data_IF_842347281002
#
_entry.id   IF_842347281002
#
_cell.length_a   1.000
_cell.length_b   1.000
_cell.length_c   1.000
_cell.angle_alpha   90.00
_cell.angle_beta   90.00
_cell.angle_gamma   90.00
#
_symmetry.space_group_name_H-M   'P 1'
#
loop_
_entity.id
_entity.type
_entity.pdbx_description
1 polymer ?
#
# COMPACT_ATOMS: atom_id res chain seq x y z
N UNK A 1 1.26 1.59 17.61
CA UNK A 1 0.41 2.89 17.10
C UNK A 1 -0.72 2.61 16.29
N UNK A 2 -1.75 3.58 16.30
CA UNK A 2 -3.12 3.37 15.90
C UNK A 2 -3.20 4.30 14.91
N UNK A 3 -4.33 4.12 13.79
CA UNK A 3 -5.20 4.72 12.77
C UNK A 3 -6.26 5.09 13.23
N UNK A 4 -6.42 6.60 12.53
CA UNK A 4 -7.81 6.94 12.91
C UNK A 4 -8.00 7.45 11.82
N UNK A 5 -9.32 6.29 11.92
CA UNK A 5 -10.44 6.60 10.37
C UNK A 5 -11.52 7.59 10.64
N UNK A 6 -11.64 8.35 9.64
CA UNK A 6 -13.29 9.45 10.00
C UNK A 6 -13.01 9.81 11.19
N UNK A 7 -11.81 10.79 11.56
CA UNK A 7 -12.09 12.08 12.65
C UNK A 7 -11.97 10.97 14.17
N UNK A 8 -12.70 10.11 13.96
CA UNK A 8 -13.23 9.02 15.63
C UNK A 8 -12.76 7.94 15.99
N UNK A 9 -12.51 7.05 14.98
CA UNK A 9 -12.21 5.32 14.70
C UNK A 9 -10.88 5.29 14.99
N UNK A 10 -10.18 5.09 16.52
CA UNK A 10 -8.87 4.12 16.38
C UNK A 10 -9.05 2.99 16.52
N UNK A 11 -8.45 2.02 14.56
CA UNK A 11 -8.16 1.39 14.27
C UNK A 11 -6.88 0.81 14.73
N UNK A 12 -6.49 -0.29 14.83
CA UNK A 12 -4.75 -1.00 15.35
C UNK A 12 -4.27 -1.10 13.90
N UNK A 13 -2.89 -0.42 13.64
CA UNK A 13 -2.27 -0.41 12.54
C UNK A 13 -1.95 -1.49 11.66
N UNK A 14 -2.16 -3.03 12.37
CA UNK A 14 -2.27 -4.16 11.63
C UNK A 14 -3.26 -4.70 11.26
N UNK A 15 -4.37 -4.96 12.19
CA UNK A 15 -5.68 -4.64 11.71
C UNK A 15 -5.87 -4.40 10.10
N UNK A 16 -5.62 -3.16 10.15
CA UNK A 16 -6.04 -1.85 8.92
C UNK A 16 -5.06 -2.82 7.64
N UNK A 17 -3.85 -3.03 7.87
CA UNK A 17 -2.71 -3.64 7.23
C UNK A 17 -3.30 -5.07 6.37
N UNK A 18 -3.85 -5.67 7.43
CA UNK A 18 -4.51 -6.95 7.60
C UNK A 18 -5.47 -7.38 6.34
N UNK A 19 -6.63 -6.32 6.41
CA UNK A 19 -7.87 -5.87 5.81
C UNK A 19 -7.37 -5.83 3.91
N UNK A 20 -6.46 -5.11 3.52
CA UNK A 20 -5.88 -5.34 2.09
C UNK A 20 -5.06 -6.81 1.83
N UNK A 21 -4.93 -7.39 3.09
CA UNK A 21 -4.36 -8.64 2.70
C UNK A 21 -3.02 -8.68 3.45
N UNK A 22 -2.11 -7.86 4.02
CA UNK A 22 -0.89 -8.02 4.53
C UNK A 22 -0.47 -8.76 5.64
N UNK A 23 0.09 -10.10 5.48
CA UNK A 23 0.42 -10.88 6.70
C UNK A 23 1.45 -10.02 7.30
N UNK A 24 1.14 -10.26 8.72
CA UNK A 24 2.16 -9.97 10.23
C UNK A 24 3.80 -10.00 9.64
N UNK A 25 4.33 -11.29 9.02
CA UNK A 25 5.69 -11.70 8.38
C UNK A 25 6.18 -10.37 7.14
N UNK A 26 4.71 -10.37 6.03
CA UNK A 26 5.10 -9.12 5.36
C UNK A 26 5.48 -8.11 5.18
N UNK A 27 4.32 -7.22 6.83
CA UNK A 27 4.60 -6.29 7.47
C UNK A 27 6.14 -6.00 7.88
N UNK A 28 6.70 -7.16 8.24
CA UNK A 28 7.45 -6.76 9.17
C UNK A 28 8.59 -7.02 8.11
N UNK A 29 8.76 -7.56 7.40
CA UNK A 29 9.32 -7.30 6.40
C UNK A 29 9.15 -6.26 5.14
N UNK A 30 8.50 -5.50 4.68
CA UNK A 30 8.74 -4.11 4.72
C UNK A 30 8.98 -2.83 4.95
N UNK A 31 8.81 -3.27 6.73
CA UNK A 31 9.18 -1.81 7.53
C UNK A 31 10.66 -2.11 8.38
N UNK A 32 11.12 -3.57 8.14
CA UNK A 32 12.34 -3.30 9.29
C UNK A 32 12.50 -4.20 10.25
N UNK A 33 13.14 -4.01 10.90
CA UNK A 33 13.37 -3.75 12.12
C UNK A 33 12.72 -2.76 12.68
N UNK A 34 11.78 -2.97 13.54
CA UNK A 34 11.33 -1.51 14.41
C UNK A 34 10.73 -2.19 15.90
N UNK A 35 11.56 -1.72 16.94
CA UNK A 35 10.42 -1.73 18.17
C UNK A 35 9.21 -1.58 18.74
N UNK A 36 8.95 -0.08 17.75
CA UNK A 36 7.47 0.25 17.81
C UNK A 36 6.42 -0.33 17.58
N UNK A 37 7.10 -1.11 15.71
CA UNK A 37 6.08 -1.58 15.18
C UNK A 37 6.16 -3.21 16.06
N UNK A 38 6.80 -3.70 16.45
CA UNK A 38 6.70 -4.99 17.08
C UNK A 38 5.88 -5.04 18.14
N UNK A 39 6.02 -3.89 19.10
CA UNK A 39 4.99 -3.70 20.13
C UNK A 39 3.61 -3.85 20.15
N UNK A 40 3.52 -3.21 18.80
CA UNK A 40 2.55 -2.77 18.18
C UNK A 40 1.48 -3.48 17.56
N UNK A 41 2.23 -5.00 16.82
CA UNK A 41 1.94 -5.92 15.99
C UNK A 41 1.58 -7.19 17.14
N UNK A 42 2.61 -7.19 18.08
CA UNK A 42 2.24 -8.01 19.64
C UNK A 42 0.88 -7.71 20.55
N UNK A 43 0.10 -6.20 20.27
CA UNK A 43 -1.22 -5.82 21.34
C UNK A 43 -1.85 -6.34 19.90
N UNK A 44 -1.91 -6.43 18.95
CA UNK A 44 -3.05 -6.41 17.46
C UNK A 44 -3.75 -8.02 18.05
N UNK A 45 -5.19 -7.84 18.21
CA UNK A 45 -5.72 -9.33 18.55
C UNK A 45 -6.20 -10.33 17.13
N UNK A 46 -6.03 -9.33 16.48
CA UNK A 46 -6.94 -9.93 15.08
C UNK A 46 -5.77 -10.80 14.81
N UNK A 47 -4.19 -10.20 14.65
CA UNK A 47 -3.26 -10.47 13.75
C UNK A 47 -2.47 -12.16 14.74
N UNK A 48 -3.23 -11.99 16.29
CA UNK A 48 -2.60 -12.82 17.09
C UNK A 48 -3.39 -14.14 17.06
N UNK A 49 -4.64 -14.34 16.41
CA UNK A 49 -5.30 -15.01 16.19
C UNK A 49 -4.71 -16.00 15.31
N UNK A 50 -4.78 -17.46 15.45
CA UNK A 50 -4.72 -18.48 14.31
C UNK A 50 -5.44 -18.51 13.81
N UNK A 51 -4.97 -17.73 12.15
CA UNK A 51 -6.20 -18.10 10.84
C UNK A 51 -5.89 -18.98 10.36
N UNK A 52 -6.93 -19.72 9.40
CA UNK A 52 -6.87 -20.99 8.64
C UNK A 52 -6.13 -20.70 7.61
N UNK A 53 -6.36 -19.73 7.18
CA UNK A 53 -5.69 -18.95 5.78
C UNK A 53 -5.29 -17.34 5.82
N UNK A 54 -5.01 -17.21 4.40
CA UNK A 54 -5.22 -15.04 4.40
C UNK A 54 -6.54 -14.49 4.41
N UNK A 55 -7.44 -15.65 4.03
CA UNK A 55 -8.98 -14.48 3.07
C UNK A 55 -9.55 -14.55 4.77
N UNK A 56 -9.09 -15.47 5.57
CA UNK A 56 -9.95 -15.73 6.83
C UNK A 56 -9.20 -14.17 7.77
N UNK A 57 -8.22 -14.48 7.80
CA UNK A 57 -7.46 -13.07 8.58
C UNK A 57 -8.21 -11.57 7.76
N UNK A 58 -8.13 -11.86 6.49
CA UNK A 58 -8.87 -10.74 5.65
C UNK A 58 -9.91 -9.93 6.05
N UNK A 59 -10.83 -11.44 6.08
CA UNK A 59 -12.39 -11.41 6.25
C UNK A 59 -12.50 -10.43 7.62
N UNK A 60 -12.18 -11.08 8.53
CA UNK A 60 -12.20 -10.67 10.02
C UNK A 60 -11.24 -9.18 10.22
N UNK A 61 -10.13 -9.18 9.48
CA UNK A 61 -9.95 -7.60 10.15
C UNK A 61 -11.10 -6.39 8.94
N UNK A 62 -11.60 -7.01 8.32
CA UNK A 62 -12.57 -6.07 7.30
C UNK A 62 -13.66 -5.98 8.62
N UNK A 63 -13.80 -6.96 9.43
CA UNK A 63 -15.53 -7.26 10.13
C UNK A 63 -14.87 -6.11 10.99
N UNK A 64 -13.75 -5.78 11.99
CA UNK A 64 -13.41 -5.43 12.57
C UNK A 64 -13.43 -4.01 12.79
N UNK A 65 -12.71 -3.91 11.40
CA UNK A 65 -13.20 -1.75 11.20
C UNK A 65 -14.35 -1.67 10.58
N UNK A 66 -15.00 -2.89 10.04
CA UNK A 66 -16.76 -2.12 9.80
C UNK A 66 -17.54 -1.94 11.05
N UNK A 67 -17.31 -3.02 12.28
CA UNK A 67 -17.82 -2.78 13.35
C UNK A 67 -17.37 -1.39 14.14
N UNK A 68 -16.03 -1.45 13.79
CA UNK A 68 -15.51 0.06 14.93
C UNK A 68 -16.14 1.04 13.98
N UNK A 69 -16.29 1.22 12.81
CA UNK A 69 -16.92 2.59 12.29
C UNK A 69 -18.55 2.33 11.96
N UNK A 70 -19.25 1.79 12.28
CA UNK A 70 -20.44 1.40 11.64
C UNK A 70 -21.05 0.52 13.01
N UNK A 71 -21.99 1.11 13.60
CA UNK A 71 -22.78 0.76 14.88
C UNK A 71 -23.79 0.77 14.68
N UNK A 72 -24.26 -0.63 14.43
CA UNK A 72 -25.40 -0.60 14.64
C UNK A 72 -26.23 -1.06 12.54
N UNK A 73 -25.49 -0.67 11.48
CA UNK A 73 -25.56 -1.23 10.42
C UNK A 73 -25.85 -2.74 10.36
N UNK A 74 -26.79 -3.11 9.12
CA UNK A 74 -26.91 -4.52 8.93
C UNK A 74 -25.26 -5.26 8.45
N UNK A 75 -25.38 -6.27 8.98
CA UNK A 75 -24.17 -6.58 8.89
C UNK A 75 -24.08 -7.51 7.73
N UNK A 76 -23.72 -7.47 6.68
CA UNK A 76 -23.64 -8.09 5.67
C UNK A 76 -22.42 -8.38 5.55
N UNK A 77 -21.81 -8.86 4.76
CA UNK A 77 -20.48 -9.89 3.88
C UNK A 77 -20.01 -8.58 2.93
N UNK A 78 -21.12 -8.37 2.11
CA UNK A 78 -20.60 -7.56 1.11
C UNK A 78 -20.55 -6.03 1.63
N UNK A 79 -21.14 -5.32 2.28
CA UNK A 79 -20.83 -4.66 3.31
C UNK A 79 -19.51 -3.99 3.99
N UNK A 80 -19.35 -5.33 4.51
CA UNK A 80 -18.02 -5.27 5.36
C UNK A 80 -16.70 -4.96 4.26
N UNK A 81 -16.73 -5.86 3.10
CA UNK A 81 -15.82 -5.72 2.11
C UNK A 81 -15.75 -4.71 1.34
N UNK A 82 -16.74 -4.25 1.15
CA UNK A 82 -16.82 -2.67 0.47
C UNK A 82 -16.73 -1.00 1.14
N UNK A 83 -16.37 -1.81 2.81
CA UNK A 83 -16.40 0.09 2.95
C UNK A 83 -14.91 0.75 2.93
N UNK A 84 -13.76 -0.19 3.22
CA UNK A 84 -12.75 1.02 3.00
C UNK A 84 -12.36 0.81 1.82
N UNK A 85 -12.61 0.20 0.35
CA UNK A 85 -12.64 0.48 -0.68
C UNK A 85 -13.61 1.47 -1.57
N UNK A 86 -14.83 1.48 -0.90
CA UNK A 86 -15.44 2.55 -1.24
C UNK A 86 -15.11 4.00 0.03
N UNK A 87 -14.27 3.72 0.70
CA UNK A 87 -14.00 5.41 1.50
C UNK A 87 -12.75 5.73 0.77
N UNK A 88 -12.11 5.04 0.43
CA UNK A 88 -10.48 5.31 0.06
C UNK A 88 -10.38 5.67 -1.59
N UNK A 89 -10.90 4.73 -1.96
CA UNK A 89 -10.77 4.48 -4.04
C UNK A 89 -11.78 4.89 -4.70
N UNK A 90 -13.15 5.32 -3.91
CA UNK A 90 -14.34 5.33 -4.99
C UNK A 90 -14.08 7.18 -5.33
N UNK A 91 -13.79 7.49 -6.46
CA UNK A 91 -13.49 8.82 -7.09
C UNK A 91 -14.46 9.69 -6.88
N UNK A 92 -16.18 9.05 -6.67
CA UNK A 92 -17.27 10.13 -6.07
C UNK A 92 -17.13 10.02 -4.61
N UNK A 93 -16.56 9.30 -3.65
CA UNK A 93 -16.43 9.82 -2.52
C UNK A 93 -15.00 10.18 -2.05
N UNK A 94 -14.02 10.24 -2.20
CA UNK A 94 -13.00 10.70 -2.13
C UNK A 94 -11.87 11.17 -3.22
N UNK A 95 -11.49 12.84 -3.16
CA UNK A 95 -10.66 13.33 -3.88
C UNK A 95 -9.92 14.14 -3.05
N UNK A 96 -8.47 13.86 -3.78
CA UNK A 96 -7.72 15.12 -2.47
C UNK A 96 -7.80 16.64 -4.07
N UNK A 97 -8.27 16.63 -4.53
CA UNK A 97 -8.06 18.00 -5.79
C UNK A 97 -6.63 17.49 -6.48
N UNK A 98 -6.31 18.80 -7.49
CA UNK A 98 -4.87 18.81 -8.26
C UNK A 98 -3.60 19.43 -7.22
N UNK A 99 -4.27 19.81 -6.60
CA UNK A 99 -3.36 20.54 -5.16
C UNK A 99 -2.80 19.15 -4.08
N UNK A 100 -4.34 18.66 -3.93
CA UNK A 100 -3.94 18.10 -2.50
C UNK A 100 -2.64 16.56 -2.94
N UNK A 101 -3.35 16.58 -4.74
CA UNK A 101 -2.39 15.45 -5.25
C UNK A 101 -0.78 15.86 -5.46
N UNK A 102 -0.45 17.03 -5.89
CA UNK A 102 1.02 17.55 -5.86
C UNK A 102 1.71 17.59 -4.69
N UNK A 103 1.09 18.32 -3.48
CA UNK A 103 1.31 18.39 -2.16
C UNK A 103 1.27 16.70 -1.56
N UNK A 104 0.62 15.54 -1.91
CA UNK A 104 1.32 14.35 -1.46
C UNK A 104 2.09 13.64 -2.33
N UNK A 105 2.32 14.26 -3.16
CA UNK A 105 3.44 13.24 -4.03
C UNK A 105 4.89 13.94 -3.80
N UNK A 106 4.44 15.21 -3.37
CA UNK A 106 5.87 16.00 -2.97
C UNK A 106 6.90 15.59 -1.79
N UNK A 107 5.35 15.25 -0.75
CA UNK A 107 5.31 14.72 0.81
C UNK A 107 6.64 13.36 0.49
N UNK A 108 5.90 12.68 -0.08
CA UNK A 108 6.08 10.71 -0.24
C UNK A 108 7.16 10.87 -1.78
N UNK A 109 7.81 12.14 -1.79
CA UNK A 109 8.97 11.79 -2.56
C UNK A 109 10.21 10.98 -2.34
N UNK A 110 10.45 10.28 -3.50
CA UNK A 110 11.96 10.05 -3.12
C UNK A 110 13.02 10.43 -2.63
N UNK A 111 13.39 11.77 -2.89
CA UNK A 111 14.05 12.84 -3.38
C UNK A 111 15.11 12.81 -1.83
N UNK A 112 14.48 13.85 -0.82
CA UNK A 112 14.84 14.21 0.43
C UNK A 112 15.21 12.47 1.14
N UNK A 113 14.81 11.30 0.83
CA UNK A 113 14.72 10.35 1.50
C UNK A 113 16.28 9.45 0.98
N UNK A 114 16.37 9.27 0.15
CA UNK A 114 17.79 9.21 -0.75
C UNK A 114 18.93 9.89 -1.02
N UNK A 115 18.46 11.53 -1.00
CA UNK A 115 19.78 12.04 -0.78
C UNK A 115 21.22 11.99 0.14
N UNK A 116 21.78 11.89 0.06
CA UNK A 116 23.31 12.25 0.61
C UNK A 116 23.43 10.22 1.06
N UNK A 117 22.70 9.52 0.32
CA UNK A 117 23.29 7.68 0.73
C UNK A 117 24.08 7.37 -0.46
N UNK A 118 24.25 6.12 -0.59
CA UNK A 118 24.97 5.54 -1.82
C UNK A 118 23.71 4.26 -1.69
N UNK A 119 23.74 3.91 -3.41
CA UNK A 119 22.90 3.40 -3.55
C UNK A 119 23.48 1.29 -3.49
N UNK A 120 22.36 0.69 -2.86
CA UNK A 120 22.78 -0.37 -1.99
C UNK A 120 22.74 -1.57 -3.15
N UNK A 121 21.75 -1.80 -4.45
CA UNK A 121 21.69 -2.22 -5.27
C UNK A 121 21.31 -1.34 -6.47
N UNK A 122 21.73 -2.52 -7.95
CA UNK A 122 21.35 -1.82 -9.32
C UNK A 122 19.75 -1.70 -9.30
N UNK A 123 19.41 -0.08 -10.06
CA UNK A 123 18.28 0.44 -10.02
C UNK A 123 17.98 -0.23 -11.89
N UNK A 124 17.05 -1.21 -11.89
CA UNK A 124 16.85 -1.62 -13.33
C UNK A 124 15.84 -0.88 -14.01
N UNK A 125 16.06 -1.41 -15.43
CA UNK A 125 14.86 -0.94 -16.47
C UNK A 125 14.18 -2.00 -16.48
N UNK A 126 12.85 -1.97 -16.97
CA UNK A 126 11.82 -3.25 -17.25
C UNK A 126 12.12 -4.54 -18.29
N UNK A 127 13.66 -4.21 -19.00
CA UNK A 127 14.23 -4.21 -20.07
C UNK A 127 15.77 -5.53 -19.03
N UNK A 128 15.72 -5.12 -17.59
CA UNK A 128 16.46 -5.83 -16.71
C UNK A 128 18.31 -5.15 -16.71
N UNK A 129 18.16 -4.03 -17.74
CA UNK A 129 19.67 -2.81 -18.00
C UNK A 129 19.20 -1.86 -16.69
N UNK A 130 20.87 -2.15 -16.56
CA UNK A 130 21.30 -1.21 -15.25
C UNK A 130 20.67 0.32 -15.70
N UNK A 131 20.13 1.21 -15.11
CA UNK A 131 19.86 2.75 -15.18
C UNK A 131 21.07 3.03 -14.22
N UNK A 132 20.99 2.91 -13.13
CA UNK A 132 22.10 3.54 -11.54
C UNK A 132 22.78 2.34 -11.26
N UNK A 133 23.93 2.52 -10.57
CA UNK A 133 24.68 1.32 -10.09
C UNK A 133 24.85 0.95 -8.77
N UNK A 134 24.84 0.03 -8.16
CA UNK A 134 25.23 -0.04 -7.23
C UNK A 134 26.73 0.52 -6.73
N UNK A 135 26.58 0.94 -5.41
CA UNK A 135 27.45 1.73 -4.66
C UNK A 135 27.90 3.53 -5.29
N UNK A 136 26.78 3.94 -6.44
CA UNK A 136 26.90 5.34 -6.62
C UNK A 136 26.26 6.07 -5.68
N UNK A 137 27.24 7.61 -5.21
CA UNK A 137 26.72 8.50 -4.38
C UNK A 137 25.46 8.69 -5.19
N UNK A 138 24.67 9.39 -3.90
CA UNK A 138 23.42 9.73 -4.45
C UNK A 138 23.61 11.17 -3.83
N UNK A 139 23.65 12.17 -4.98
CA UNK A 139 23.61 13.86 -4.21
C UNK A 139 22.07 14.24 -4.74
N UNK A 140 21.72 15.10 -4.81
CA UNK A 140 20.38 15.65 -5.03
C UNK A 140 20.20 16.21 -6.41
N UNK A 141 20.53 15.96 -7.64
CA UNK A 141 20.71 15.93 -8.50
C UNK A 141 20.23 14.87 -9.09
N UNK A 142 21.33 13.57 -8.89
CA UNK A 142 20.42 11.96 -8.94
C UNK A 142 19.97 11.85 -8.70
N UNK A 143 19.27 12.26 -6.98
CA UNK A 143 18.19 11.89 -6.45
C UNK A 143 16.58 12.51 -7.19
N UNK A 144 17.00 13.40 -7.76
CA UNK A 144 15.77 13.65 -8.85
C UNK A 144 15.80 13.44 -10.05
N UNK A 145 17.03 12.76 -10.58
CA UNK A 145 16.66 12.10 -11.63
C UNK A 145 16.25 10.77 -11.59
N UNK A 146 16.62 9.79 -9.99
CA UNK A 146 15.87 8.45 -9.98
C UNK A 146 14.50 8.60 -10.17
N UNK A 147 14.11 9.91 -8.96
CA UNK A 147 12.51 10.12 -8.94
C UNK A 147 12.06 10.71 -10.13
N UNK A 148 12.63 10.79 -11.44
CA UNK A 148 11.71 11.09 -12.85
C UNK A 148 12.23 9.96 -13.69
N UNK A 149 12.75 8.96 -13.01
CA UNK A 149 12.76 7.87 -14.18
C UNK A 149 11.89 6.66 -13.17
N UNK A 150 11.34 6.99 -12.00
CA UNK A 150 10.05 6.31 -11.10
C UNK A 150 8.79 7.06 -12.39
N UNK A 151 9.15 8.69 -12.34
CA UNK A 151 7.56 9.17 -12.44
C UNK A 151 7.05 8.66 -13.77
N UNK A 152 8.40 8.94 -14.46
CA UNK A 152 8.14 8.05 -16.60
C UNK A 152 7.87 6.85 -16.44
N UNK A 153 7.97 6.06 -15.02
CA UNK A 153 8.13 4.65 -15.52
C UNK A 153 8.97 3.66 -16.10
N UNK A 154 9.98 3.87 -16.17
CA UNK A 154 11.37 3.08 -16.68
C UNK A 154 11.67 2.32 -15.43
N UNK A 155 11.83 2.38 -14.20
CA UNK A 155 12.36 1.85 -13.24
C UNK A 155 11.23 0.36 -13.54
N UNK A 156 12.27 -0.88 -12.92
CA UNK A 156 11.78 -2.35 -12.88
C UNK A 156 10.06 -2.14 -11.62
N UNK A 157 9.05 -2.93 -11.60
CA UNK A 157 8.27 -2.90 -10.94
C UNK A 157 8.20 -4.13 -10.13
N UNK A 158 7.85 -4.50 -8.72
CA UNK A 158 8.04 -5.76 -8.04
C UNK A 158 6.38 -5.79 -7.97
N UNK A 159 5.91 -7.04 -7.88
CA UNK A 159 4.39 -7.03 -7.13
C UNK A 159 4.41 -7.15 -5.51
N UNK A 160 4.00 -6.88 -4.87
CA UNK A 160 3.87 -6.97 -3.15
C UNK A 160 2.96 -8.77 -3.32
N UNK A 161 3.94 -9.08 -2.62
CA UNK A 161 3.67 -10.56 -3.05
C UNK A 161 1.88 -11.39 -2.02
N UNK A 162 1.62 -10.48 -1.21
CA UNK A 162 0.35 -10.37 -0.34
C UNK A 162 -0.63 -10.13 -0.83
N UNK A 163 -0.45 -9.09 -1.32
CA UNK A 163 -1.67 -8.19 -1.66
C UNK A 163 -2.54 -8.74 -3.11
N UNK A 164 -4.32 -8.89 -2.63
CA UNK A 164 -4.88 -9.34 -3.79
C UNK A 164 -5.75 -8.16 -3.99
N UNK A 165 -5.59 -7.52 -5.82
CA UNK A 165 -6.71 -6.59 -6.21
C UNK A 165 -8.09 -6.72 -5.84
N UNK A 166 -8.66 -8.10 -5.50
CA UNK A 166 -9.70 -8.15 -5.37
C UNK A 166 -10.29 -7.64 -3.64
N UNK A 167 -9.28 -7.76 -2.77
CA UNK A 167 -9.71 -7.17 -1.74
C UNK A 167 -9.74 -5.87 -1.42
N UNK A 168 -8.20 -5.06 -2.00
CA UNK A 168 -8.39 -3.89 -1.99
C UNK A 168 -8.83 -2.99 -3.03
N UNK A 169 -9.51 -3.81 -4.14
CA UNK A 169 -10.69 -2.69 -4.93
C UNK A 169 -11.85 -2.76 -4.67
N UNK A 170 -12.67 -4.10 -3.85
CA UNK A 170 -13.38 -4.82 -3.82
C UNK A 170 -14.57 -3.82 -4.25
N UNK A 171 -15.23 -4.43 -5.57
CA UNK A 171 -16.47 -3.41 -6.15
C UNK A 171 -15.66 -2.60 -7.82
N UNK A 172 -15.08 -1.80 -7.22
CA UNK A 172 -14.04 -1.30 -8.11
C UNK A 172 -13.46 -1.75 -9.01
N UNK A 173 -13.00 -3.19 -8.70
CA UNK A 173 -12.93 -4.10 -9.66
C UNK A 173 -13.92 -5.23 -9.47
N UNK A 174 -13.54 -5.60 -10.62
CA UNK A 174 -15.05 -7.26 -10.26
C UNK A 174 -14.07 -8.15 -11.59
N UNK A 175 -13.28 -9.02 -11.62
CA UNK A 175 -12.53 -10.40 -12.09
C UNK A 175 -13.80 -10.46 -13.38
N UNK A 176 -15.05 -11.09 -13.02
CA UNK A 176 -16.01 -11.87 -13.95
C UNK A 176 -16.98 -10.66 -14.21
N UNK A 177 -16.82 -9.04 -14.42
CA UNK A 177 -17.76 -8.18 -14.97
C UNK A 177 -16.40 -7.71 -15.95
N UNK A 178 -15.52 -8.14 -16.30
CA UNK A 178 -14.55 -7.34 -17.31
C UNK A 178 -14.49 -8.38 -18.72
N UNK A 179 -14.68 -9.41 -18.33
CA UNK A 179 -15.24 -10.25 -19.96
C UNK A 179 -16.54 -9.96 -20.47
N UNK A 180 -17.48 -9.44 -19.64
CA UNK A 180 -19.00 -9.62 -20.64
C UNK A 180 -18.89 -7.80 -21.13
N UNK A 181 -18.66 -7.01 -19.87
CA UNK A 181 -19.19 -5.81 -20.36
C UNK A 181 -18.03 -4.80 -19.96
N UNK A 182 -16.83 -4.10 -21.01
CA UNK A 182 -15.92 -3.65 -20.94
C UNK A 182 -16.31 -2.06 -20.68
N UNK A 183 -17.09 -1.53 -21.50
CA UNK A 183 -17.26 -0.18 -20.85
C UNK A 183 -18.31 0.50 -19.53
N UNK A 184 -18.02 -0.93 -18.67
CA UNK A 184 -18.71 -0.37 -17.48
C UNK A 184 -17.95 0.54 -16.75
N UNK A 185 -18.27 2.04 -16.67
CA UNK A 185 -17.92 2.94 -15.93
C UNK A 185 -17.14 2.32 -14.10
N UNK A 186 -17.43 1.70 -13.95
CA UNK A 186 -17.12 0.63 -12.51
C UNK A 186 -16.31 -0.30 -12.00
N UNK A 187 -15.70 -0.50 -13.57
CA UNK A 187 -14.40 -1.68 -13.74
C UNK A 187 -13.31 -1.27 -14.36
N UNK A 188 -12.80 -0.64 -13.54
CA UNK A 188 -11.02 -0.03 -13.85
C UNK A 188 -10.07 -1.53 -13.94
N UNK A 189 -9.83 -1.40 -15.60
CA UNK A 189 -9.30 -3.04 -15.38
C UNK A 189 -7.26 -2.74 -15.08
N UNK A 190 -7.24 -1.33 -15.22
CA UNK A 190 -5.31 -0.96 -14.59
C UNK A 190 -5.77 -0.97 -13.12
N UNK A 191 -6.34 -0.90 -11.64
CA UNK A 191 -6.77 -1.38 -10.69
C UNK A 191 -5.80 -2.48 -10.70
N UNK A 192 -5.68 -3.13 -11.13
CA UNK A 192 -4.83 -4.48 -11.32
C UNK A 192 -3.44 -4.31 -11.21
N UNK A 193 -3.07 -3.47 -11.85
CA UNK A 193 -1.77 -3.17 -12.26
C UNK A 193 -1.10 -2.15 -11.18
N UNK A 194 -2.09 -1.91 -10.31
CA UNK A 194 -1.71 -0.89 -9.04
C UNK A 194 -1.34 -1.47 -8.08
N UNK A 195 -1.14 -2.81 -7.76
CA UNK A 195 -0.40 -2.98 -6.93
C UNK A 195 0.84 -3.98 -6.71
N UNK A 196 1.54 -2.62 -7.48
CA UNK A 196 3.32 -2.79 -7.56
C UNK A 196 4.05 -1.22 -7.08
N UNK A 197 5.18 -1.85 -6.78
CA UNK A 197 5.56 -1.06 -6.43
C UNK A 197 7.31 -0.93 -6.76
N UNK A 198 8.04 -0.08 -6.43
CA UNK A 198 9.00 0.34 -6.67
C UNK A 198 10.03 0.05 -5.40
N UNK A 199 11.54 -0.62 -5.34
CA UNK A 199 12.02 -0.54 -4.64
C UNK A 199 13.40 -0.36 -4.82
N UNK A 200 13.65 1.45 -3.72
CA UNK A 200 15.28 1.38 -3.96
C UNK A 200 15.87 1.00 -2.79
N UNK A 201 17.05 0.23 -2.69
CA UNK A 201 17.49 0.32 -1.47
C UNK A 201 18.64 1.11 -1.02
N UNK A 202 18.43 1.73 -0.34
CA UNK A 202 20.19 2.51 -0.47
C UNK A 202 20.74 2.28 1.39
N UNK A 203 22.52 2.37 1.32
CA UNK A 203 22.95 2.13 2.48
C UNK A 203 22.47 3.15 3.50
N UNK A 204 22.02 2.56 4.62
CA UNK A 204 22.12 3.58 5.99
C UNK A 204 22.90 4.70 6.25
N UNK A 205 22.98 5.77 6.03
CA UNK A 205 23.90 6.79 5.73
C UNK A 205 23.66 7.05 8.05
N UNK A 206 25.37 7.30 8.72
CA UNK A 206 25.13 7.83 9.56
C UNK A 206 24.65 9.27 9.91
N UNK A 207 23.29 9.52 10.05
CA UNK A 207 22.48 10.93 10.07
C UNK A 207 21.70 10.63 11.14
N UNK A 208 22.71 10.67 12.32
CA UNK A 208 21.46 10.89 13.67
C UNK A 208 20.69 11.70 13.84
#
# INVERSE_FOLDING_TARGET
>A
MKVKVDKNKNIQLGTFLASFGFTEKHIRKLFGKNALLDETLKKDKILEKNHQDKDDLVNEAQEDIFRSIRKGDRDTVDAKKSLLPGMLFDRRRYNLSETGRYMLNNKLSLVDRITNTFLAQDIKNKSNEVIFEKGTFIDFELAKKIQESYNLGLVATEKLEDIDPEHVYYKLYRADLTQNNPQNLFNNPDLRKRIKVIRVKVYPNKKW
#
